data_IF_504234373191
#
_entry.id   IF_504234373191
#
_cell.length_a   1.000
_cell.length_b   1.000
_cell.length_c   1.000
_cell.angle_alpha   90.00
_cell.angle_beta   90.00
_cell.angle_gamma   90.00
#
_symmetry.space_group_name_H-M   'P 1'
#
loop_
_entity.id
_entity.type
_entity.pdbx_description
1 polymer ?
#
# COMPACT_ATOMS: atom_id res chain seq x y z
N UNK A 1 -11.49 -9.51 5.25
CA UNK A 1 -10.26 -8.26 4.93
C UNK A 1 -9.83 -8.00 3.50
N UNK A 2 -9.07 -9.08 3.18
CA UNK A 2 -8.63 -9.25 1.46
C UNK A 2 -9.49 -8.52 0.84
N UNK A 3 -10.14 -8.93 0.37
CA UNK A 3 -11.15 -8.78 -0.72
C UNK A 3 -11.41 -7.40 -0.43
N UNK A 4 -11.66 -7.54 0.76
CA UNK A 4 -12.30 -5.18 1.15
C UNK A 4 -11.08 -4.64 0.70
N UNK A 5 -9.89 -4.77 1.17
CA UNK A 5 -8.56 -3.95 0.80
C UNK A 5 -8.38 -4.07 -0.61
N UNK A 6 -8.68 -4.88 -1.70
CA UNK A 6 -8.29 -4.68 -2.83
C UNK A 6 -9.33 -4.05 -3.49
N UNK A 7 -10.71 -4.21 -2.88
CA UNK A 7 -11.62 -3.48 -3.45
C UNK A 7 -11.47 -1.77 -2.94
N UNK A 8 -10.98 -1.81 -1.94
CA UNK A 8 -10.71 -0.42 -1.99
C UNK A 8 -9.54 0.19 -2.85
N UNK A 9 -8.90 -0.40 -3.33
CA UNK A 9 -7.39 0.03 -3.79
C UNK A 9 -7.77 0.21 -5.50
N UNK A 10 -8.94 -1.07 -5.59
CA UNK A 10 -9.10 -1.23 -6.98
C UNK A 10 -10.08 0.18 -7.68
N UNK A 11 -10.91 0.35 -6.42
CA UNK A 11 -12.03 1.56 -6.91
C UNK A 11 -11.11 3.14 -6.96
N UNK A 12 -10.09 3.12 -6.02
CA UNK A 12 -9.22 4.81 -5.33
C UNK A 12 -8.93 4.64 -6.50
N UNK A 13 -7.93 3.35 -7.46
CA UNK A 13 -7.22 3.63 -8.19
C UNK A 13 -7.67 4.04 -9.59
N UNK A 14 -9.04 3.33 -10.20
CA UNK A 14 -9.59 4.09 -11.23
C UNK A 14 -10.61 4.84 -10.82
N UNK A 15 -10.53 5.76 -9.66
CA UNK A 15 -11.58 6.69 -9.85
C UNK A 15 -10.22 7.82 -9.84
N UNK A 16 -9.10 7.72 -9.56
CA UNK A 16 -7.94 8.84 -9.94
C UNK A 16 -7.81 8.77 -11.16
N UNK A 17 -7.74 8.00 -11.60
CA UNK A 17 -7.31 7.88 -13.21
C UNK A 17 -8.34 8.27 -13.85
N UNK A 18 -9.88 8.42 -14.01
CA UNK A 18 -11.01 9.08 -14.34
C UNK A 18 -11.20 10.47 -13.98
N UNK A 19 -10.81 10.56 -13.03
CA UNK A 19 -10.56 12.30 -12.86
C UNK A 19 -9.69 12.33 -13.07
N UNK A 20 -8.22 12.14 -13.20
CA UNK A 20 -7.21 12.58 -14.29
C UNK A 20 -7.54 12.79 -15.36
N UNK A 21 -8.50 12.22 -16.34
CA UNK A 21 -8.86 11.72 -17.37
C UNK A 21 -10.00 12.61 -18.03
N UNK A 22 -10.74 12.91 -17.09
CA UNK A 22 -11.88 13.92 -17.47
C UNK A 22 -11.36 15.65 -17.18
N UNK A 23 -10.03 16.10 -16.87
CA UNK A 23 -9.72 16.92 -16.89
C UNK A 23 -9.19 17.48 -18.08
N UNK A 24 -8.78 16.18 -19.31
CA UNK A 24 -7.85 16.96 -20.27
C UNK A 24 -9.13 17.04 -21.27
N UNK A 25 -8.29 18.43 -22.04
CA UNK A 25 -9.58 18.67 -23.06
C UNK A 25 -9.72 17.80 -24.41
N UNK A 26 -10.69 17.93 -24.62
CA UNK A 26 -10.88 16.37 -25.59
C UNK A 26 -10.70 16.94 -27.08
N UNK A 27 -10.58 18.20 -27.37
CA UNK A 27 -10.67 19.03 -28.21
C UNK A 27 -8.90 19.05 -28.74
N UNK A 28 -7.94 19.25 -27.60
CA UNK A 28 -6.67 19.00 -27.80
C UNK A 28 -6.09 17.63 -29.07
N UNK A 29 -5.05 18.49 -29.75
CA UNK A 29 -4.32 16.88 -30.56
C UNK A 29 -3.76 16.45 -30.20
N UNK A 30 -3.44 16.63 -29.02
CA UNK A 30 -2.10 15.56 -28.02
C UNK A 30 -3.56 14.61 -26.84
N UNK A 31 -4.86 15.18 -27.05
CA UNK A 31 -5.74 14.08 -26.07
C UNK A 31 -4.97 13.20 -25.66
N UNK A 32 -4.94 12.31 -26.43
CA UNK A 32 -4.71 10.83 -26.50
C UNK A 32 -3.34 10.49 -25.78
N UNK A 33 -2.15 11.14 -26.04
CA UNK A 33 -0.82 10.94 -25.35
C UNK A 33 -1.13 11.62 -23.95
N UNK A 34 -1.98 12.67 -23.76
CA UNK A 34 -2.06 13.07 -22.47
C UNK A 34 -2.84 12.29 -21.68
N UNK A 35 -4.24 11.69 -21.80
CA UNK A 35 -4.73 10.28 -21.91
C UNK A 35 -3.41 9.25 -21.33
N UNK A 36 -2.58 8.80 -22.39
CA UNK A 36 -1.59 8.13 -21.68
C UNK A 36 -0.66 8.15 -20.47
N UNK A 37 0.14 9.45 -20.52
CA UNK A 37 0.47 9.64 -19.55
C UNK A 37 -0.62 9.70 -17.75
N UNK A 38 -1.92 10.29 -17.85
CA UNK A 38 -2.30 10.05 -16.80
C UNK A 38 -2.45 8.49 -16.44
N UNK A 39 -2.45 7.73 -17.37
CA UNK A 39 -2.62 6.09 -16.88
C UNK A 39 -1.47 6.36 -16.43
N UNK A 40 -0.38 6.04 -17.26
CA UNK A 40 1.67 5.83 -16.63
C UNK A 40 1.67 6.27 -15.72
N UNK A 41 1.17 7.25 -14.74
CA UNK A 41 1.20 8.19 -13.84
C UNK A 41 1.06 7.81 -12.79
N UNK A 42 -0.14 6.53 -12.72
CA UNK A 42 -0.41 5.80 -11.59
C UNK A 42 -0.13 4.49 -11.63
N UNK A 43 1.28 4.45 -12.56
CA UNK A 43 1.60 2.85 -12.40
C UNK A 43 2.21 2.08 -11.65
N UNK A 44 2.52 2.45 -10.07
CA UNK A 44 2.62 2.26 -9.05
C UNK A 44 1.00 2.36 -8.22
N UNK A 45 0.04 2.51 -8.42
CA UNK A 45 -0.99 2.10 -8.10
C UNK A 45 -1.70 1.00 -8.53
N UNK A 46 -1.29 1.09 -9.95
CA UNK A 46 -2.23 -0.12 -10.62
C UNK A 46 -1.31 -1.52 -10.77
N UNK A 47 0.16 -1.10 -10.24
CA UNK A 47 0.73 -2.02 -9.47
C UNK A 47 0.71 -3.14 -8.60
N UNK A 48 -0.09 -2.38 -7.70
CA UNK A 48 -0.59 -2.44 -6.10
C UNK A 48 -1.62 -3.13 -6.10
N UNK A 49 -2.28 -2.81 -7.02
CA UNK A 49 -3.92 -3.31 -7.16
C UNK A 49 -3.70 -4.72 -8.03
N UNK A 50 -2.96 -4.78 -9.01
CA UNK A 50 -2.75 -6.46 -9.53
C UNK A 50 -2.29 -7.20 -8.63
N UNK A 51 -0.92 -6.68 -7.66
CA UNK A 51 -0.12 -7.62 -6.71
C UNK A 51 -1.28 -8.00 -5.24
N UNK A 52 -1.95 -6.84 -5.07
CA UNK A 52 -3.19 -7.11 -4.01
C UNK A 52 -4.43 -8.18 -4.25
N UNK A 53 -4.68 -7.67 -5.50
CA UNK A 53 -6.06 -8.27 -6.27
C UNK A 53 -5.48 -9.86 -6.20
N UNK A 54 -4.64 -10.26 -6.78
CA UNK A 54 -3.89 -11.36 -7.24
C UNK A 54 -3.65 -12.11 -6.26
N UNK A 55 -3.46 -11.78 -5.43
CA UNK A 55 -2.57 -12.42 -3.51
C UNK A 55 -3.82 -12.75 -2.67
N UNK A 56 -5.07 -11.57 -2.68
CA UNK A 56 -6.53 -11.60 -2.02
C UNK A 56 -7.22 -12.81 -2.64
N UNK A 57 -7.24 -12.72 -3.85
CA UNK A 57 -8.06 -13.85 -4.73
C UNK A 57 -7.32 -15.27 -4.72
N UNK A 58 -5.70 -15.55 -4.62
CA UNK A 58 -5.44 -17.01 -3.91
C UNK A 58 -5.71 -17.21 -2.80
N UNK A 59 -5.76 -16.27 -1.85
CA UNK A 59 -6.40 -16.47 -0.22
C UNK A 59 -7.89 -16.92 -0.28
N UNK A 60 -8.14 -16.34 -1.07
CA UNK A 60 -9.83 -16.45 -0.90
C UNK A 60 -10.46 -18.02 -1.59
N UNK A 61 -10.14 -18.06 -2.96
CA UNK A 61 -9.96 -19.45 -2.91
C UNK A 61 -9.36 -20.93 -2.51
N UNK A 62 -8.14 -20.66 -1.78
CA UNK A 62 -7.39 -21.91 -0.82
C UNK A 62 -8.19 -22.01 0.16
N UNK A 63 -8.85 -20.47 0.64
CA UNK A 63 -9.74 -20.65 2.23
C UNK A 63 -10.93 -21.66 1.58
N UNK A 64 -11.73 -21.00 0.25
CA UNK A 64 -12.48 -21.37 -0.35
C UNK A 64 -12.57 -23.02 -0.11
N UNK A 65 -11.36 -23.77 -0.55
CA UNK A 65 -10.97 -25.24 -0.63
C UNK A 65 -11.30 -25.84 0.56
N UNK A 66 -10.48 -25.18 1.41
CA UNK A 66 -10.31 -25.54 2.82
C UNK A 66 -12.05 -25.76 3.48
N UNK A 67 -12.48 -24.90 3.29
CA UNK A 67 -14.45 -24.58 3.65
C UNK A 67 -14.81 -25.87 3.47
N UNK A 68 -14.79 -26.12 1.78
CA UNK A 68 -15.32 -26.90 0.90
C UNK A 68 -14.80 -28.43 1.82
N UNK A 69 -13.54 -28.65 2.24
CA UNK A 69 -13.07 -29.90 2.52
C UNK A 69 -13.08 -31.28 1.09
N UNK A 70 -12.85 -32.23 1.30
CA UNK A 70 -13.03 -33.26 0.18
C UNK A 70 -13.59 -32.82 -0.74
N UNK A 71 -15.21 -32.21 -0.58
CA UNK A 71 -15.33 -31.49 -2.00
C UNK A 71 -15.14 -30.76 -2.88
N UNK A 72 -14.51 -29.90 -2.09
CA UNK A 72 -13.59 -28.31 -2.33
C UNK A 72 -12.66 -29.15 -3.22
N UNK A 73 -12.34 -30.24 -3.09
CA UNK A 73 -11.22 -30.69 -3.92
C UNK A 73 -11.29 -31.85 -5.05
N UNK A 74 -12.64 -31.94 -5.74
CA UNK A 74 -13.49 -32.60 -6.74
C UNK A 74 -13.80 -31.72 -7.35
N UNK A 75 -13.79 -32.23 -9.12
CA UNK A 75 -14.29 -31.25 -10.13
C UNK A 75 -15.64 -30.42 -10.15
N UNK A 76 -16.46 -31.38 -9.12
CA UNK A 76 -18.05 -31.34 -9.08
C UNK A 76 -18.05 -30.49 -8.38
N UNK A 77 -17.24 -29.49 -8.01
CA UNK A 77 -17.87 -27.64 -7.16
C UNK A 77 -16.80 -26.81 -8.33
N UNK A 78 -17.33 -26.06 -8.37
CA UNK A 78 -17.00 -24.92 -8.76
C UNK A 78 -15.10 -24.15 -8.23
N UNK A 79 -15.08 -24.40 -6.70
CA UNK A 79 -14.20 -23.93 -6.35
C UNK A 79 -12.88 -24.62 -6.52
N UNK A 80 -12.99 -26.25 -7.33
CA UNK A 80 -11.15 -26.50 -7.17
C UNK A 80 -10.88 -25.82 -8.84
N UNK A 81 -12.10 -25.52 -9.43
CA UNK A 81 -11.55 -24.92 -10.88
C UNK A 81 -11.03 -23.51 -10.61
N UNK A 82 -12.07 -22.70 -9.72
CA UNK A 82 -11.47 -21.39 -9.36
C UNK A 82 -10.10 -21.57 -9.05
N UNK A 83 -9.56 -22.63 -7.66
CA UNK A 83 -8.54 -22.49 -7.17
C UNK A 83 -6.73 -22.63 -8.38
N UNK A 84 -7.50 -23.55 -9.17
CA UNK A 84 -6.52 -23.62 -10.66
C UNK A 84 -6.31 -22.49 -10.93
N UNK A 85 -7.45 -21.88 -11.68
CA UNK A 85 -7.75 -20.60 -12.59
C UNK A 85 -7.14 -19.71 -12.04
N UNK A 86 -7.13 -19.19 -10.98
CA UNK A 86 -6.45 -18.47 -10.23
C UNK A 86 -4.91 -18.17 -10.14
N UNK A 87 -3.92 -19.35 -10.37
CA UNK A 87 -2.45 -19.28 -9.97
C UNK A 87 -1.92 -18.64 -11.12
N UNK A 88 -2.46 -18.41 -12.67
CA UNK A 88 -2.11 -17.30 -13.57
C UNK A 88 -2.02 -16.20 -13.16
N UNK A 89 -2.94 -15.49 -12.58
CA UNK A 89 -2.78 -14.23 -12.03
C UNK A 89 -2.04 -13.44 -11.03
N UNK A 90 -0.90 -14.60 -10.89
CA UNK A 90 0.46 -14.00 -9.95
C UNK A 90 1.62 -14.03 -10.79
N UNK A 91 1.04 -15.06 -12.15
CA UNK A 91 2.40 -14.72 -13.29
C UNK A 91 2.07 -13.77 -14.52
N UNK A 92 0.78 -13.53 -15.12
CA UNK A 92 0.81 -13.11 -16.05
C UNK A 92 0.57 -11.54 -16.03
N UNK A 93 0.64 -10.60 -17.22
CA UNK A 93 0.90 -9.05 -16.49
C UNK A 93 1.85 -8.37 -16.13
N UNK A 94 2.98 -9.39 -16.13
CA UNK A 94 4.14 -9.02 -15.23
C UNK A 94 3.79 -9.78 -14.27
N UNK A 95 4.75 -11.12 -13.42
CA UNK A 95 4.84 -11.46 -12.15
C UNK A 95 4.54 -10.18 -10.94
N UNK A 96 4.21 -11.17 -9.56
CA UNK A 96 3.84 -10.13 -8.33
C UNK A 96 5.29 -9.39 -7.91
N UNK A 97 6.15 -10.32 -8.36
CA UNK A 97 8.28 -9.63 -8.30
C UNK A 97 8.31 -8.41 -8.85
N UNK A 98 7.65 -9.14 -9.84
CA UNK A 98 7.99 -7.68 -11.41
C UNK A 98 7.26 -6.07 -11.14
N UNK A 99 5.86 -6.45 -10.43
CA UNK A 99 5.41 -5.47 -9.88
C UNK A 99 5.36 -4.98 -9.13
N UNK A 100 6.26 -5.37 -8.19
CA UNK A 100 7.36 -5.05 -7.06
C UNK A 100 8.42 -4.12 -7.58
N UNK A 101 9.43 -4.68 -8.48
CA UNK A 101 10.32 -4.02 -8.79
C UNK A 101 9.51 -2.45 -9.69
N UNK A 102 8.58 -2.30 -10.29
CA UNK A 102 8.08 -0.96 -11.01
C UNK A 102 7.47 -0.33 -9.96
N UNK A 103 7.02 -1.22 -8.55
CA UNK A 103 6.54 0.16 -7.64
C UNK A 103 7.62 0.58 -6.98
N UNK A 104 8.89 -0.01 -6.31
CA UNK A 104 10.15 0.65 -5.92
C UNK A 104 10.95 1.42 -6.86
N UNK A 105 11.19 1.56 -8.54
CA UNK A 105 11.27 1.82 -9.07
C UNK A 105 10.89 3.02 -9.58
N UNK A 106 9.37 3.00 -9.81
CA UNK A 106 8.77 3.84 -9.70
C UNK A 106 8.78 5.18 -8.79
N UNK A 107 8.60 4.83 -7.70
CA UNK A 107 8.79 5.45 -6.35
C UNK A 107 10.46 6.17 -6.40
N UNK A 108 11.44 5.29 -6.97
CA UNK A 108 12.70 5.80 -6.43
C UNK A 108 13.00 6.83 -7.72
N UNK A 109 12.16 6.85 -8.65
CA UNK A 109 12.08 7.74 -10.10
C UNK A 109 11.38 9.21 -9.78
N UNK A 110 10.42 8.84 -9.82
CA UNK A 110 9.44 9.75 -8.76
C UNK A 110 10.19 10.65 -7.90
N UNK A 111 10.96 10.27 -6.52
CA UNK A 111 11.79 10.92 -5.70
C UNK A 111 13.10 11.68 -6.00
N UNK A 112 14.26 11.26 -7.12
CA UNK A 112 15.03 11.63 -7.92
C UNK A 112 14.91 12.90 -8.36
N UNK A 113 13.27 12.58 -9.35
CA UNK A 113 13.02 13.19 -10.23
C UNK A 113 12.27 14.52 -9.82
N UNK A 114 12.27 14.56 -8.28
CA UNK A 114 11.62 15.67 -7.64
C UNK A 114 9.72 16.12 -7.73
N UNK A 115 9.45 14.37 -8.22
CA UNK A 115 8.03 14.58 -8.44
C UNK A 115 7.27 14.62 -7.21
N UNK A 116 7.85 13.83 -6.40
CA UNK A 116 7.98 13.79 -5.25
C UNK A 116 9.12 14.53 -4.23
N UNK A 117 9.07 15.54 -3.63
CA UNK A 117 9.48 16.53 -2.56
C UNK A 117 9.52 15.49 -1.24
N UNK A 118 10.11 15.01 -0.89
CA UNK A 118 10.57 13.95 0.05
C UNK A 118 10.86 14.71 1.30
N UNK A 119 12.05 15.56 0.81
CA UNK A 119 12.64 16.43 2.06
C UNK A 119 11.67 17.31 2.38
N UNK A 120 10.74 17.83 1.59
CA UNK A 120 9.65 19.14 1.84
C UNK A 120 8.69 18.04 2.57
N UNK A 121 8.76 17.02 2.18
CA UNK A 121 7.19 16.35 2.97
C UNK A 121 7.87 15.87 4.11
N UNK A 122 9.08 15.30 4.48
CA UNK A 122 9.79 14.25 5.81
C UNK A 122 9.92 16.52 6.68
N UNK A 123 10.72 17.23 6.21
CA UNK A 123 10.49 18.73 7.08
C UNK A 123 8.55 19.22 7.87
N UNK A 124 8.31 19.26 6.46
CA UNK A 124 6.83 19.56 7.16
C UNK A 124 6.09 18.54 7.87
N UNK A 125 6.00 17.28 7.85
CA UNK A 125 5.42 16.78 9.20
C UNK A 125 6.33 16.52 10.66
N UNK A 126 7.69 16.77 10.13
CA UNK A 126 8.54 17.11 11.81
C UNK A 126 7.99 18.30 12.75
N UNK A 127 7.27 18.99 11.60
CA UNK A 127 6.89 20.49 12.14
C UNK A 127 4.95 20.18 12.78
N UNK A 128 4.45 19.00 11.96
CA UNK A 128 3.34 18.36 12.74
C UNK A 128 3.07 17.78 13.78
N UNK A 129 3.65 18.40 14.82
CA UNK A 129 2.73 17.66 16.03
C UNK A 129 1.27 16.82 15.45
N UNK A 130 1.17 15.60 16.02
CA UNK A 130 -0.27 14.68 15.77
C UNK A 130 -1.51 15.38 15.84
N UNK A 131 -1.07 16.97 15.72
CA UNK A 131 -2.44 17.47 16.04
C UNK A 131 -3.99 18.23 15.18
N UNK A 132 -3.35 17.55 14.00
CA UNK A 132 -4.62 17.64 12.93
C UNK A 132 -5.91 17.18 12.97
N UNK A 133 -6.49 17.04 14.16
CA UNK A 133 -7.56 16.65 13.97
C UNK A 133 -8.70 17.04 13.52
N UNK A 134 -8.66 18.18 12.85
CA UNK A 134 -9.69 18.94 12.23
C UNK A 134 -10.58 18.10 11.08
N UNK A 135 -10.67 17.21 10.84
CA UNK A 135 -10.66 16.11 9.65
C UNK A 135 -11.09 14.98 9.97
N UNK A 136 -10.51 14.32 10.96
CA UNK A 136 -10.71 13.14 11.91
C UNK A 136 -12.55 12.63 11.61
N UNK A 137 -12.77 11.68 11.61
CA UNK A 137 -14.33 11.08 12.17
C UNK A 137 -13.24 10.92 14.04
N UNK A 138 -14.17 11.07 14.82
CA UNK A 138 -13.59 10.78 15.79
C UNK A 138 -13.49 9.45 16.62
N UNK A 139 -14.37 8.52 15.89
CA UNK A 139 -14.13 6.95 16.04
C UNK A 139 -12.95 6.42 14.78
N UNK A 140 -12.09 7.24 14.25
CA UNK A 140 -11.19 6.91 13.56
C UNK A 140 -9.25 7.49 13.41
N UNK A 141 -9.50 8.03 14.50
CA UNK A 141 -8.44 9.12 15.18
C UNK A 141 -6.88 8.41 15.25
N UNK A 142 -7.21 6.90 15.98
CA UNK A 142 -6.01 5.95 16.45
C UNK A 142 -5.52 5.52 14.37
N UNK A 143 -6.67 5.10 13.79
CA UNK A 143 -6.21 4.80 12.65
C UNK A 143 -5.60 5.70 11.53
N UNK A 144 -5.94 6.81 11.82
CA UNK A 144 -5.57 8.28 10.92
C UNK A 144 -4.17 8.37 10.80
N UNK A 145 -4.29 8.03 12.66
CA UNK A 145 -2.73 8.60 13.02
C UNK A 145 -1.77 7.60 12.44
N UNK A 146 -1.94 6.04 12.96
CA UNK A 146 -1.37 4.99 12.47
C UNK A 146 -1.10 4.80 10.50
N UNK A 147 -1.93 5.37 10.08
CA UNK A 147 -1.95 5.70 8.33
C UNK A 147 -0.48 7.07 8.18
N UNK A 148 -0.77 8.14 8.56
CA UNK A 148 0.34 9.63 9.15
C UNK A 148 1.44 8.90 9.54
N UNK A 149 1.73 7.78 10.48
CA UNK A 149 2.91 7.65 10.92
C UNK A 149 3.70 6.56 9.66
N UNK A 150 3.02 5.57 9.24
CA UNK A 150 3.61 4.84 8.06
C UNK A 150 3.80 6.13 6.92
N UNK A 151 3.35 6.80 6.51
CA UNK A 151 3.52 7.43 5.53
C UNK A 151 4.71 8.34 5.81
N UNK A 152 5.23 8.90 7.41
CA UNK A 152 6.53 8.97 7.76
C UNK A 152 7.60 8.28 7.69
N UNK A 153 7.11 7.09 8.07
CA UNK A 153 8.58 5.94 8.05
C UNK A 153 8.73 5.55 6.62
N UNK A 154 7.76 5.52 5.58
CA UNK A 154 8.03 5.08 4.00
C UNK A 154 9.04 6.09 3.58
N UNK A 155 8.61 7.47 3.67
CA UNK A 155 9.39 8.74 3.48
C UNK A 155 10.93 8.42 3.96
N UNK A 156 11.09 8.06 4.96
CA UNK A 156 12.39 8.40 5.67
C UNK A 156 12.96 7.17 4.97
N UNK A 157 12.73 6.28 5.33
CA UNK A 157 13.35 4.83 4.78
C UNK A 157 13.75 5.21 2.94
N UNK A 158 12.56 5.89 2.35
CA UNK A 158 13.12 6.12 0.56
C UNK A 158 13.96 6.91 0.70
N UNK A 159 14.18 7.98 1.67
CA UNK A 159 15.48 9.07 1.51
C UNK A 159 16.39 8.46 1.92
N UNK A 160 16.69 7.38 2.83
CA UNK A 160 17.52 6.92 3.41
C UNK A 160 18.29 5.59 2.63
N UNK A 161 17.30 4.96 1.53
CA UNK A 161 17.80 3.97 0.86
C UNK A 161 18.70 5.16 -0.34
N UNK A 162 17.98 6.28 -0.52
CA UNK A 162 18.85 7.03 -1.91
C UNK A 162 20.01 7.60 -1.05
N UNK A 163 20.07 8.18 -0.43
CA UNK A 163 21.25 8.72 0.48
C UNK A 163 22.39 7.53 0.47
N UNK A 164 21.96 6.30 0.67
CA UNK A 164 22.66 5.13 1.08
C UNK A 164 23.75 4.32 -0.57
N UNK A 165 22.44 4.42 -1.46
CA UNK A 165 22.52 3.32 -2.54
C UNK A 165 22.12 4.20 -4.14
N UNK A 166 21.81 5.43 -3.55
CA UNK A 166 21.30 6.17 -5.23
C UNK A 166 20.18 5.86 -6.16
N UNK A 167 21.02 5.57 -7.07
CA UNK A 167 20.02 4.91 -8.32
C UNK A 167 20.61 3.55 -8.39
N UNK A 168 21.49 2.91 -7.07
CA UNK A 168 21.74 1.21 -7.09
C UNK A 168 20.86 0.29 -6.33
N UNK A 169 20.31 1.43 -5.60
CA UNK A 169 18.70 0.84 -4.78
C UNK A 169 18.38 -0.41 -6.15
N UNK A 170 17.98 0.29 -7.06
CA UNK A 170 17.15 -0.89 -8.03
C UNK A 170 17.61 -2.46 -8.22
N UNK A 171 18.92 -2.56 -8.46
CA UNK A 171 19.93 -3.65 -8.58
C UNK A 171 19.47 -4.82 -7.08
N UNK A 172 18.99 -3.69 -5.81
CA UNK A 172 18.63 -5.29 -4.86
C UNK A 172 17.57 -5.35 -4.52
N UNK A 173 17.48 -6.73 -4.72
CA UNK A 173 16.25 -7.29 -4.92
C UNK A 173 15.53 -7.25 -3.69
N UNK A 174 16.53 -7.23 -2.27
CA UNK A 174 16.14 -7.15 -0.91
C UNK A 174 15.20 -6.50 -0.66
N UNK A 175 16.16 -5.11 -0.86
CA UNK A 175 15.69 -3.67 -0.43
C UNK A 175 14.24 -3.54 -1.18
N UNK A 176 14.60 -3.71 -2.74
CA UNK A 176 13.04 -3.18 -3.64
C UNK A 176 11.81 -4.15 -3.49
N UNK A 177 12.13 -5.49 -3.01
CA UNK A 177 10.47 -6.33 -2.71
C UNK A 177 10.25 -5.32 -0.99
N UNK A 178 11.64 -5.45 -0.01
CA UNK A 178 10.67 -5.02 1.15
C UNK A 178 10.09 -3.75 1.06
N UNK A 179 10.95 -2.71 0.72
CA UNK A 179 10.26 -1.37 0.21
C UNK A 179 8.48 -1.35 -0.94
N UNK A 180 8.69 -1.93 -1.51
CA UNK A 180 7.31 -2.25 -2.13
C UNK A 180 6.15 -2.68 -1.40
N UNK A 181 6.35 -3.98 -0.80
CA UNK A 181 5.60 -4.12 0.41
C UNK A 181 5.57 -3.41 1.52
N UNK A 182 6.10 -2.39 1.66
CA UNK A 182 6.18 -0.99 2.61
C UNK A 182 4.62 -0.37 2.22
N UNK A 183 5.32 -0.08 0.92
CA UNK A 183 4.30 1.22 -0.43
C UNK A 183 3.10 0.54 -0.10
N UNK A 184 2.90 -0.87 -0.37
CA UNK A 184 1.86 -1.40 -0.65
C UNK A 184 1.01 -1.43 0.45
N UNK A 185 1.42 -2.04 1.94
CA UNK A 185 0.88 -1.52 3.03
C UNK A 185 0.43 -0.35 3.46
N UNK A 186 1.21 0.73 3.52
CA UNK A 186 0.89 2.07 3.35
C UNK A 186 -0.53 2.39 2.63
N UNK A 187 -0.72 2.05 1.61
CA UNK A 187 -1.53 1.91 1.05
C UNK A 187 -3.04 2.01 0.38
N UNK A 188 -2.84 0.44 1.25
CA UNK A 188 -3.88 0.00 1.52
C UNK A 188 -4.53 0.65 2.76
N UNK A 189 -4.24 0.78 3.57
CA UNK A 189 -4.25 1.62 4.72
C UNK A 189 -4.69 3.17 4.50
N UNK A 190 -4.64 4.00 3.91
CA UNK A 190 -4.90 5.22 3.11
C UNK A 190 -5.87 4.71 1.86
N UNK A 191 -6.20 4.05 1.72
CA UNK A 191 -7.46 4.05 0.72
C UNK A 191 -8.55 3.33 1.41
N UNK A 192 -8.17 2.61 2.63
CA UNK A 192 -9.39 2.13 3.41
C UNK A 192 -9.79 3.05 4.40
N UNK A 193 -8.99 3.96 4.98
CA UNK A 193 -9.31 5.28 5.32
C UNK A 193 -10.49 5.92 4.50
N UNK A 194 -9.80 6.37 3.44
CA UNK A 194 -10.42 7.26 2.05
C UNK A 194 -11.85 6.44 2.03
N UNK A 195 -12.21 5.37 1.75
CA UNK A 195 -12.90 4.36 1.35
C UNK A 195 -13.99 4.52 2.53
N UNK A 196 -14.20 4.47 3.92
CA UNK A 196 -14.65 4.52 5.27
C UNK A 196 -15.39 5.90 5.23
N UNK A 197 -14.58 7.39 4.80
CA UNK A 197 -15.12 8.37 4.89
C UNK A 197 -16.28 8.82 3.58
N UNK A 198 -15.66 8.21 2.75
CA UNK A 198 -16.81 7.85 1.70
C UNK A 198 -17.98 7.44 1.45
N UNK A 199 -18.87 6.35 2.86
CA UNK A 199 -19.35 5.70 3.22
C UNK A 199 -20.88 6.29 3.82
N UNK A 200 -22.03 6.66 3.35
CA UNK A 200 -22.75 7.29 3.57
C UNK A 200 -23.43 6.95 4.74
N UNK A 201 -23.64 5.65 4.14
CA UNK A 201 -24.80 4.74 4.44
C UNK A 201 -24.39 4.09 5.96
N UNK A 202 -25.17 4.03 6.92
CA UNK A 202 -24.49 3.95 8.25
C UNK A 202 -24.43 2.73 8.71
N UNK A 203 -25.36 1.69 8.01
CA UNK A 203 -25.42 0.07 8.60
C UNK A 203 -24.03 -0.77 7.90
N UNK A 204 -23.77 0.15 6.20
CA UNK A 204 -22.70 -0.47 5.68
C UNK A 204 -21.14 -0.16 6.61
N UNK A 205 -21.56 1.20 6.92
CA UNK A 205 -20.21 1.64 7.66
C UNK A 205 -20.15 0.91 8.95
N UNK A 206 -20.84 0.77 9.88
CA UNK A 206 -21.15 -0.31 11.08
C UNK A 206 -20.13 -1.59 10.66
N UNK A 207 -20.82 -2.31 9.73
CA UNK A 207 -20.23 -3.53 9.19
C UNK A 207 -18.73 -3.66 8.45
N UNK A 208 -18.43 -2.71 8.24
CA UNK A 208 -17.26 -2.35 7.48
C UNK A 208 -16.14 -1.57 8.23
N UNK A 209 -16.50 -1.10 9.03
CA UNK A 209 -15.28 -0.25 10.58
C UNK A 209 -14.56 -1.24 11.30
N UNK A 210 -15.04 -2.15 11.33
CA UNK A 210 -14.08 -3.83 12.15
C UNK A 210 -13.16 -4.23 11.32
N UNK A 211 -13.50 -4.05 9.78
CA UNK A 211 -12.69 -4.43 8.90
C UNK A 211 -11.12 -3.90 8.42
N UNK A 212 -11.66 -2.37 8.29
CA UNK A 212 -10.67 -1.47 8.25
C UNK A 212 -9.71 -1.48 10.08
N UNK A 213 -10.25 -1.75 10.33
CA UNK A 213 -9.69 -1.34 12.03
C UNK A 213 -8.22 -2.62 12.30
N UNK A 214 -8.96 -3.75 11.78
CA UNK A 214 -7.86 -5.02 11.21
C UNK A 214 -6.98 -4.73 10.28
N UNK A 215 -7.31 -4.23 9.23
CA UNK A 215 -6.43 -3.85 7.77
C UNK A 215 -5.58 -2.67 8.60
N UNK A 216 -5.63 -1.70 8.74
CA UNK A 216 -4.64 -1.05 9.87
C UNK A 216 -3.58 -1.73 10.57
N UNK A 217 -4.33 -2.33 11.67
CA UNK A 217 -3.98 -2.92 12.50
C UNK A 217 -2.73 -3.59 11.54
N UNK A 218 -2.58 -4.80 11.00
CA UNK A 218 -2.41 -5.76 10.35
C UNK A 218 -1.13 -4.87 9.58
N UNK A 219 -1.80 -4.26 8.63
CA UNK A 219 -0.65 -3.72 7.43
C UNK A 219 0.25 -2.35 7.91
N UNK A 220 -0.07 -1.72 8.90
CA UNK A 220 0.80 -1.17 10.11
C UNK A 220 1.83 -1.79 10.75
N UNK A 221 1.87 -2.72 11.28
CA UNK A 221 2.72 -3.68 11.78
C UNK A 221 3.64 -4.48 10.78
N UNK A 222 3.11 -4.68 9.43
CA UNK A 222 3.89 -5.03 8.23
C UNK A 222 5.06 -3.77 7.64
N UNK A 223 4.16 -2.58 7.88
CA UNK A 223 5.62 -1.47 7.77
C UNK A 223 6.09 -1.13 8.32
N UNK A 224 6.21 -1.21 9.58
CA UNK A 224 7.30 -1.60 10.84
C UNK A 224 8.23 -2.39 10.42
N UNK A 225 7.60 -3.78 10.32
CA UNK A 225 8.54 -5.16 10.10
C UNK A 225 9.27 -4.71 8.67
N UNK A 226 8.80 -4.27 7.99
CA UNK A 226 9.55 -4.30 6.41
C UNK A 226 10.91 -3.16 6.49
N UNK A 227 10.26 -1.75 7.27
CA UNK A 227 11.04 -0.85 7.67
C UNK A 227 12.37 -1.15 8.57
N UNK A 228 12.40 -1.71 9.67
CA UNK A 228 12.85 -2.38 10.32
C UNK A 228 14.06 -3.72 9.63
N UNK A 229 13.57 -4.71 8.45
CA UNK A 229 14.52 -5.32 8.01
C UNK A 229 15.12 -4.29 6.93
N UNK A 230 14.62 -3.60 6.73
CA UNK A 230 15.51 -2.23 5.60
C UNK A 230 16.74 -1.86 6.33
N UNK A 231 15.84 -1.05 7.66
CA UNK A 231 17.35 -0.22 8.26
C UNK A 231 18.52 -1.22 9.07
N UNK A 232 18.00 -2.46 9.40
CA UNK A 232 19.28 -3.62 9.90
C UNK A 232 19.73 -4.07 8.35
N UNK A 233 19.30 -3.93 7.38
CA UNK A 233 20.43 -4.28 6.35
C UNK A 233 21.07 -3.19 5.95
N UNK A 234 20.76 -1.82 5.59
CA UNK A 234 21.45 -0.77 5.26
C UNK A 234 22.79 -0.57 6.49
N UNK A 235 22.46 -0.87 7.96
CA UNK A 235 23.66 -0.76 9.04
C UNK A 235 24.47 -1.47 8.72
N UNK A 236 24.29 -2.78 8.45
CA UNK A 236 24.66 -4.22 8.02
C UNK A 236 26.01 -3.82 7.38
N UNK A 237 25.68 -3.10 5.97
CA UNK A 237 26.25 -3.16 4.90
C UNK A 237 26.77 -1.46 4.46
N UNK A 238 26.33 -0.25 5.36
CA UNK A 238 26.39 0.78 5.28
C UNK A 238 26.87 1.94 6.73
N UNK A 239 28.16 1.89 7.50
CA UNK A 239 28.31 2.33 8.55
C UNK A 239 28.03 3.71 9.11
N UNK A 240 27.17 4.68 7.70
CA UNK A 240 26.92 6.09 7.68
C UNK A 240 25.74 6.37 8.34
N UNK A 241 24.67 5.21 8.60
CA UNK A 241 23.31 5.51 8.81
C UNK A 241 23.05 5.16 10.17
N UNK A 242 21.78 5.68 10.80
CA UNK A 242 21.26 5.41 12.39
C UNK A 242 19.91 5.41 11.92
N UNK A 243 18.91 5.40 11.07
CA UNK A 243 17.38 5.22 11.15
C UNK A 243 17.11 5.01 12.23
N UNK A 244 17.38 3.84 12.64
CA UNK A 244 16.47 2.77 13.67
C UNK A 244 15.87 3.55 14.89
N UNK A 245 16.70 4.29 15.31
CA UNK A 245 15.96 5.31 16.38
C UNK A 245 14.74 5.83 16.16
N UNK A 246 14.53 6.82 15.03
CA UNK A 246 13.15 6.92 14.89
C UNK A 246 11.93 6.06 14.21
N UNK A 247 12.49 4.59 13.69
CA UNK A 247 11.31 3.99 13.56
C UNK A 247 11.07 3.41 15.01
N UNK A 248 12.05 3.28 16.09
CA UNK A 248 11.56 2.75 17.36
C UNK A 248 10.54 3.87 18.40
N UNK A 249 10.63 5.21 17.72
CA UNK A 249 9.92 6.26 18.60
C UNK A 249 8.52 6.08 17.77
N UNK A 250 8.43 6.22 16.80
CA UNK A 250 7.43 5.93 16.29
C UNK A 250 6.54 4.83 16.35
N UNK A 251 6.84 3.59 17.05
CA UNK A 251 6.88 2.39 17.30
C UNK A 251 5.76 2.38 18.90
N UNK A 252 6.35 3.09 19.27
CA UNK A 252 5.91 3.78 20.79
C UNK A 252 4.88 4.33 21.08
N UNK A 253 4.42 5.34 20.15
CA UNK A 253 3.27 6.58 20.06
C UNK A 253 1.82 5.74 19.64
N UNK A 254 2.13 4.74 18.64
CA UNK A 254 0.75 4.08 18.46
C UNK A 254 0.80 3.23 19.27
N UNK A 255 0.22 2.52 20.44
CA UNK A 255 -0.59 1.75 21.06
C UNK A 255 -1.55 1.33 20.79
N UNK A 256 -2.11 0.63 19.48
CA UNK A 256 -3.17 -0.43 19.87
C UNK A 256 -3.45 -1.47 20.53
N UNK A 257 -4.37 -0.65 21.03
CA UNK A 257 -4.44 -1.89 22.29
C UNK A 257 -5.63 -2.86 21.65
N UNK A 258 -5.08 -4.17 21.38
CA UNK A 258 -5.51 -5.71 21.08
C UNK A 258 -6.88 -5.69 21.96
N UNK A 259 -7.35 -5.48 23.14
CA UNK A 259 -8.92 -5.09 23.73
C UNK A 259 -10.02 -4.53 22.62
N UNK A 260 -9.61 -3.48 21.76
CA UNK A 260 -10.38 -2.94 21.29
C UNK A 260 -10.87 -4.06 19.78
N UNK A 261 -10.28 -4.87 19.58
CA UNK A 261 -10.78 -5.58 18.37
C UNK A 261 -12.14 -6.78 18.60
N UNK A 262 -12.01 -7.33 19.97
CA UNK A 262 -13.08 -8.11 20.08
C UNK A 262 -14.48 -7.58 20.44
#
# INVERSE_FOLDING_TARGET
RRAWEADALVYMTSGSIDVAISKLDKDSPDYYKQMQRCIEDHSIESSICKNVGSEALAYCVDEGVQIFGGAGFIEDYPIAQMYRDERINRIFEGTNEINKLIISGYALKKAILDEIPIREMILLRSDFGINDSSNSIQDLIEESQAVEMSRTIVLNVLNDLIVAYGQDFKNDQFLVENFAEMITAFSIMDTGIKKIKNITNHDQKRFTLPVLKLSILVNYQEVLSKSKDICDYIENHNDSISTLSKIDDCSKLVSFSESKIC
#
